data_IF_271305363276
#
_entry.id   IF_271305363276
#
_cell.length_a   1.000
_cell.length_b   1.000
_cell.length_c   1.000
_cell.angle_alpha   90.00
_cell.angle_beta   90.00
_cell.angle_gamma   90.00
#
_symmetry.space_group_name_H-M   'P 1'
#
loop_
_entity.id
_entity.type
_entity.pdbx_description
1 polymer ?
#
# COMPACT_ATOMS: atom_id res chain seq x y z
N UNK A 1 -21.86 58.50 24.93
CA UNK A 1 -20.50 58.90 24.90
C UNK A 1 -19.81 58.37 25.44
N UNK A 2 -18.77 57.71 24.79
CA UNK A 2 -17.32 56.71 25.05
C UNK A 2 -16.74 56.28 23.98
N UNK A 3 -16.12 57.17 22.44
CA UNK A 3 -14.79 57.13 22.72
C UNK A 3 -14.03 56.06 22.02
N UNK A 4 -13.66 56.11 20.88
CA UNK A 4 -13.24 55.27 19.77
C UNK A 4 -11.50 54.95 20.34
N UNK A 5 -11.15 53.71 20.23
CA UNK A 5 -9.92 53.61 20.98
C UNK A 5 -9.04 52.49 19.68
N UNK A 6 -8.81 52.88 18.76
CA UNK A 6 -7.33 52.48 17.86
C UNK A 6 -6.84 51.24 18.13
N UNK A 7 -6.81 50.36 17.14
CA UNK A 7 -5.80 49.44 16.90
C UNK A 7 -4.87 49.16 17.02
N UNK A 8 -4.37 48.17 17.81
CA UNK A 8 -2.77 48.22 17.68
C UNK A 8 -1.92 47.02 17.16
N UNK A 9 -1.57 47.13 16.33
CA UNK A 9 -0.46 45.92 15.64
C UNK A 9 -0.13 45.01 16.24
N UNK A 10 -0.39 44.08 17.24
CA UNK A 10 0.92 42.72 17.68
C UNK A 10 2.31 43.12 16.76
N UNK A 11 3.06 43.72 17.06
CA UNK A 11 4.22 42.98 16.85
C UNK A 11 4.63 41.57 17.05
N UNK A 12 4.99 41.09 16.07
CA UNK A 12 6.08 39.46 16.51
C UNK A 12 7.06 39.63 16.22
N UNK A 13 7.69 39.23 17.62
CA UNK A 13 8.66 39.54 18.38
C UNK A 13 9.83 38.69 17.46
N UNK A 14 10.36 38.66 16.77
CA UNK A 14 11.75 37.98 15.91
C UNK A 14 12.82 37.41 17.39
N UNK A 15 12.61 35.95 17.76
CA UNK A 15 13.93 35.40 18.03
C UNK A 15 14.89 35.43 17.69
N UNK A 16 16.18 35.72 18.44
CA UNK A 16 17.57 35.67 17.59
C UNK A 16 17.91 34.56 16.73
N UNK A 17 18.89 35.40 15.97
CA UNK A 17 19.22 34.96 14.64
C UNK A 17 20.21 33.90 15.46
N UNK A 18 20.39 32.37 14.35
CA UNK A 18 21.57 31.46 15.09
C UNK A 18 22.93 31.49 14.00
N UNK A 19 23.63 32.12 14.46
CA UNK A 19 24.81 32.10 14.02
C UNK A 19 25.26 30.51 13.41
N UNK A 20 24.87 30.11 12.28
CA UNK A 20 25.68 28.96 11.95
C UNK A 20 26.64 29.23 11.45
N UNK A 21 27.75 28.86 12.17
CA UNK A 21 29.61 28.76 11.40
C UNK A 21 29.96 27.89 10.53
N UNK A 22 29.31 27.52 9.19
CA UNK A 22 30.06 26.88 8.52
C UNK A 22 30.92 27.35 7.56
N UNK A 23 31.88 26.76 8.33
CA UNK A 23 33.42 26.75 7.45
C UNK A 23 33.11 25.72 6.43
N UNK A 24 33.25 26.66 5.62
CA UNK A 24 33.81 25.90 3.95
C UNK A 24 34.84 24.59 4.24
N UNK A 25 34.48 23.67 3.69
CA UNK A 25 35.56 22.83 3.00
C UNK A 25 34.04 21.48 2.77
N UNK A 26 34.19 21.07 1.41
CA UNK A 26 32.84 20.18 0.81
C UNK A 26 32.21 20.64 0.16
N UNK A 27 32.65 20.88 -1.27
CA UNK A 27 31.84 21.42 -2.52
C UNK A 27 31.65 20.13 -2.86
N UNK A 28 31.01 18.80 -2.79
CA UNK A 28 30.65 17.81 -3.54
C UNK A 28 29.54 16.82 -3.03
N UNK A 29 28.42 17.31 -3.25
CA UNK A 29 26.93 16.55 -2.49
C UNK A 29 25.94 16.69 -3.48
N UNK A 30 25.82 18.01 -4.35
CA UNK A 30 24.43 18.63 -5.18
C UNK A 30 25.15 17.58 -6.53
N UNK A 31 25.87 16.83 -7.22
CA UNK A 31 25.44 16.41 -8.15
C UNK A 31 25.24 14.90 -8.04
N UNK A 32 24.88 14.17 -7.11
CA UNK A 32 24.13 12.54 -6.80
C UNK A 32 22.89 12.77 -7.20
N UNK A 33 22.49 13.81 -7.41
CA UNK A 33 20.46 14.02 -6.86
C UNK A 33 20.03 13.21 -8.72
N UNK A 34 20.73 12.83 -9.10
CA UNK A 34 20.04 12.51 -10.57
C UNK A 34 20.77 11.28 -11.09
N UNK A 35 20.73 10.03 -10.56
CA UNK A 35 20.63 8.65 -10.90
C UNK A 35 19.99 7.77 -10.23
N UNK A 36 18.52 7.15 -10.73
CA UNK A 36 17.46 6.11 -10.40
C UNK A 36 17.86 5.76 -9.21
N UNK A 37 16.76 6.50 -8.21
CA UNK A 37 16.62 6.00 -7.25
C UNK A 37 15.47 4.57 -7.23
N UNK A 38 15.62 3.63 -7.81
CA UNK A 38 15.09 2.33 -7.73
C UNK A 38 15.71 1.49 -6.79
N UNK A 39 15.46 2.08 -5.46
CA UNK A 39 15.52 1.40 -4.15
C UNK A 39 15.05 0.52 -4.11
N UNK A 40 16.19 -0.75 -4.62
CA UNK A 40 15.54 -1.60 -4.25
C UNK A 40 14.84 -2.11 -3.31
N UNK A 41 13.43 -2.39 -3.70
CA UNK A 41 12.24 -3.11 -2.89
C UNK A 41 12.75 -4.51 -2.00
N UNK A 42 12.58 -3.87 -0.82
CA UNK A 42 12.60 -4.83 0.33
C UNK A 42 11.60 -6.30 0.19
N UNK A 43 12.58 -7.13 0.01
CA UNK A 43 11.67 -8.78 -0.23
C UNK A 43 10.67 -8.91 0.62
N UNK A 44 9.78 -8.17 1.59
CA UNK A 44 8.33 -8.20 2.11
C UNK A 44 7.66 -6.95 0.79
N UNK A 45 8.23 -5.73 1.10
CA UNK A 45 7.46 -5.21 -0.02
C UNK A 45 7.17 -5.50 -1.62
N UNK A 46 8.58 -6.02 -2.30
CA UNK A 46 8.25 -7.05 -3.59
C UNK A 46 7.23 -7.83 -3.08
N UNK A 47 7.08 -8.76 -2.58
CA UNK A 47 6.06 -9.94 -2.33
C UNK A 47 4.42 -8.89 -1.95
N UNK A 48 5.03 -7.86 -1.83
CA UNK A 48 3.17 -7.36 -1.68
C UNK A 48 2.41 -5.99 -3.06
N UNK A 49 3.89 -6.08 -3.10
CA UNK A 49 3.72 -5.14 -4.37
C UNK A 49 3.40 -6.39 -6.00
N UNK A 50 4.15 -7.14 -5.51
CA UNK A 50 3.31 -8.51 -6.53
C UNK A 50 2.60 -8.68 -6.50
N UNK A 51 1.79 -8.75 -5.66
CA UNK A 51 0.51 -9.02 -5.29
C UNK A 51 -0.49 -8.78 -5.17
N UNK A 52 -0.53 -6.95 -4.40
CA UNK A 52 -0.95 -5.82 -5.07
C UNK A 52 -1.40 -5.90 -6.94
N UNK A 53 -0.76 -6.05 -7.56
CA UNK A 53 -0.69 -5.72 -9.31
C UNK A 53 -1.06 -6.95 -9.52
N UNK A 54 -1.33 -8.32 -9.25
CA UNK A 54 -1.68 -9.55 -9.10
C UNK A 54 -3.78 -9.38 -8.99
N UNK A 55 -3.68 -8.55 -7.90
CA UNK A 55 -5.11 -8.42 -7.69
C UNK A 55 -5.03 -7.15 -8.37
N UNK A 56 -4.73 -6.31 -8.67
CA UNK A 56 -5.15 -5.40 -9.48
C UNK A 56 -5.73 -5.91 -11.46
N UNK A 57 -4.81 -6.41 -11.55
CA UNK A 57 -5.39 -7.36 -12.63
C UNK A 57 -6.39 -8.47 -12.84
N UNK A 58 -6.91 -8.78 -11.66
CA UNK A 58 -7.96 -10.09 -11.50
C UNK A 58 -8.84 -9.13 -11.08
N UNK A 59 -9.22 -8.07 -10.63
CA UNK A 59 -9.93 -7.23 -10.33
C UNK A 59 -10.53 -6.34 -11.67
N UNK A 60 -9.72 -5.42 -12.37
CA UNK A 60 -9.86 -5.30 -13.80
C UNK A 60 -11.17 -6.29 -14.39
N UNK A 61 -9.90 -7.62 -14.32
CA UNK A 61 -10.56 -9.08 -15.16
C UNK A 61 -11.92 -8.76 -14.51
N UNK A 62 -12.11 -8.58 -13.63
CA UNK A 62 -14.02 -9.07 -13.35
C UNK A 62 -14.86 -8.34 -13.11
N UNK A 63 -14.26 -6.52 -13.20
CA UNK A 63 -15.63 -5.79 -14.00
C UNK A 63 -15.55 -5.94 -15.55
N UNK A 64 -13.92 -6.54 -16.34
CA UNK A 64 -14.64 -6.23 -17.82
C UNK A 64 -15.27 -7.65 -17.75
N UNK A 65 -15.00 -8.86 -17.45
CA UNK A 65 -15.17 -10.19 -18.12
C UNK A 65 -16.04 -11.10 -16.86
N UNK A 66 -17.19 -10.45 -16.57
CA UNK A 66 -17.90 -10.87 -15.18
C UNK A 66 -18.14 -12.25 -14.66
N UNK A 67 -18.48 -12.37 -16.62
CA UNK A 67 -19.03 -14.07 -16.46
C UNK A 67 -18.12 -15.36 -16.55
N UNK A 68 -16.99 -14.90 -17.20
CA UNK A 68 -16.26 -15.71 -16.61
C UNK A 68 -15.47 -16.06 -15.53
N UNK A 69 -15.55 -14.88 -14.59
CA UNK A 69 -15.03 -15.27 -13.47
C UNK A 69 -16.70 -15.85 -12.63
N UNK A 70 -17.64 -15.38 -13.27
CA UNK A 70 -18.70 -16.06 -12.00
C UNK A 70 -18.77 -17.64 -12.52
N UNK A 71 -18.20 -18.09 -13.73
CA UNK A 71 -18.33 -19.70 -14.35
C UNK A 71 -17.50 -20.42 -13.74
N UNK A 72 -15.61 -19.61 -13.79
CA UNK A 72 -15.09 -20.21 -12.84
C UNK A 72 -15.20 -20.46 -11.30
N UNK A 73 -15.94 -19.74 -10.65
CA UNK A 73 -16.38 -19.88 -9.59
C UNK A 73 -17.81 -20.67 -9.01
N UNK A 74 -18.07 -20.82 -10.40
CA UNK A 74 -19.61 -22.17 -10.09
C UNK A 74 -20.69 -21.10 -9.90
N UNK A 75 -20.53 -20.02 -9.83
CA UNK A 75 -21.55 -18.81 -9.27
C UNK A 75 -23.00 -18.49 -10.38
N UNK A 76 -24.29 -18.52 -9.95
CA UNK A 76 -25.06 -18.24 -10.88
C UNK A 76 -25.16 -16.78 -11.45
N UNK A 77 -25.28 -16.37 -12.10
CA UNK A 77 -25.38 -15.08 -13.25
C UNK A 77 -26.26 -13.97 -12.04
N UNK A 78 -27.06 -14.06 -11.50
CA UNK A 78 -27.85 -13.54 -10.21
C UNK A 78 -26.65 -12.75 -9.12
N UNK A 79 -25.14 -13.46 -9.27
CA UNK A 79 -23.97 -13.21 -8.55
C UNK A 79 -23.87 -12.13 -9.23
N UNK A 80 -23.33 -11.52 -10.16
CA UNK A 80 -22.91 -10.48 -11.44
C UNK A 80 -22.87 -9.67 -10.67
N UNK A 81 -23.86 -8.32 -9.91
CA UNK A 81 -23.46 -7.62 -9.07
C UNK A 81 -22.76 -7.47 -7.48
N UNK A 82 -22.57 -8.66 -6.99
CA UNK A 82 -21.50 -8.50 -5.76
C UNK A 82 -20.24 -9.12 -6.44
N UNK A 83 -20.37 -10.02 -7.51
CA UNK A 83 -19.29 -10.20 -7.95
C UNK A 83 -18.36 -8.66 -8.67
N UNK A 84 -19.07 -7.94 -9.07
CA UNK A 84 -18.57 -6.13 -9.28
C UNK A 84 -18.13 -5.88 -8.31
N UNK A 85 -18.91 -5.74 -6.91
CA UNK A 85 -18.40 -5.25 -6.06
C UNK A 85 -16.87 -5.92 -5.70
N UNK A 86 -16.82 -7.46 -5.38
CA UNK A 86 -16.20 -7.77 -4.91
C UNK A 86 -14.71 -7.29 -6.09
N UNK A 87 -15.12 -7.41 -7.42
CA UNK A 87 -13.91 -7.01 -8.29
C UNK A 87 -13.19 -5.65 -7.76
N UNK A 88 -14.31 -4.82 -7.78
CA UNK A 88 -14.07 -3.07 -7.35
C UNK A 88 -13.11 -3.22 -5.88
N UNK A 89 -13.47 -4.33 -5.05
CA UNK A 89 -12.45 -4.08 -3.93
C UNK A 89 -11.08 -4.58 -4.28
N UNK A 90 -11.19 -5.47 -5.11
CA UNK A 90 -9.51 -6.05 -5.59
C UNK A 90 -8.85 -5.15 -6.38
N UNK A 91 -9.00 -4.57 -7.10
CA UNK A 91 -8.73 -3.16 -7.60
C UNK A 91 -8.72 -2.05 -6.33
N UNK A 92 -9.19 -1.92 -5.83
CA UNK A 92 -8.67 -0.91 -4.31
C UNK A 92 -7.57 -1.23 -3.57
N UNK A 93 -7.64 -3.09 -3.23
CA UNK A 93 -6.25 -3.45 -2.61
C UNK A 93 -5.36 -3.33 -3.25
N UNK A 94 -5.64 -3.40 -4.90
CA UNK A 94 -4.09 -4.03 -5.52
C UNK A 94 -3.48 -2.16 -5.59
N UNK A 95 -4.20 -1.60 -5.64
CA UNK A 95 -3.92 0.18 -5.37
C UNK A 95 -3.08 0.82 -4.22
N UNK A 96 -3.52 0.38 -2.97
CA UNK A 96 -3.35 0.28 -1.74
C UNK A 96 -2.09 -0.54 -1.31
N UNK A 97 -2.00 -1.71 -1.71
CA UNK A 97 -0.96 -2.49 -1.61
C UNK A 97 0.51 -1.87 -2.18
N UNK A 98 0.30 -1.48 -3.66
CA UNK A 98 1.50 -0.92 -4.62
C UNK A 98 1.76 0.65 -3.72
N UNK A 99 0.94 1.20 -3.13
CA UNK A 99 1.04 2.08 -2.44
C UNK A 99 2.07 1.92 -1.26
N UNK A 100 1.57 0.90 -0.02
CA UNK A 100 2.12 -0.03 0.85
C UNK A 100 3.43 0.05 0.94
N UNK A 101 3.67 -0.90 -0.04
CA UNK A 101 4.91 -1.32 -0.81
C UNK A 101 5.87 -0.34 -1.29
N UNK A 102 5.46 1.05 -1.86
CA UNK A 102 6.30 2.33 -1.73
C UNK A 102 6.69 2.54 -0.90
N UNK A 103 6.13 2.94 0.27
CA UNK A 103 5.88 3.39 1.35
C UNK A 103 6.76 2.63 2.25
N UNK A 104 7.27 1.75 1.74
CA UNK A 104 8.07 0.71 2.39
C UNK A 104 7.08 0.38 4.20
N UNK A 105 5.75 0.39 4.24
CA UNK A 105 5.17 0.36 5.87
C UNK A 105 4.90 -1.27 6.07
N UNK A 106 6.11 -1.68 6.90
CA UNK A 106 6.12 -3.03 7.43
C UNK A 106 4.56 -3.33 8.14
N UNK A 107 4.09 -2.33 9.50
CA UNK A 107 3.21 -2.29 9.61
C UNK A 107 1.90 -2.73 8.83
N UNK A 108 1.74 -2.30 7.82
CA UNK A 108 0.78 -2.30 6.74
C UNK A 108 1.00 -4.04 6.65
N UNK A 109 2.16 -4.21 5.84
CA UNK A 109 2.46 -5.65 5.76
C UNK A 109 2.25 -7.07 6.63
N UNK A 110 2.37 -6.65 8.16
CA UNK A 110 2.15 -7.64 9.53
C UNK A 110 0.40 -7.63 9.12
N UNK A 111 -0.37 -6.56 9.17
CA UNK A 111 -1.45 -6.51 8.94
C UNK A 111 -2.77 -7.14 7.78
N UNK A 112 -1.50 -7.81 6.57
CA UNK A 112 -2.13 -7.89 5.41
C UNK A 112 -1.88 -9.84 5.42
N UNK A 113 -1.15 -10.33 6.38
CA UNK A 113 -0.81 -11.80 6.08
C UNK A 113 -2.17 -12.43 7.05
N UNK A 114 -2.36 -12.01 8.30
CA UNK A 114 -4.05 -12.69 9.11
C UNK A 114 -5.20 -12.51 8.18
N UNK A 115 -5.20 -11.26 7.79
CA UNK A 115 -6.33 -10.84 6.52
C UNK A 115 -6.22 -11.54 5.34
N UNK A 116 -5.24 -12.04 5.03
CA UNK A 116 -5.42 -12.93 3.73
C UNK A 116 -5.35 -14.80 4.35
N UNK A 117 -4.49 -15.03 4.96
CA UNK A 117 -4.89 -16.16 5.79
C UNK A 117 -6.32 -16.43 6.16
N UNK A 118 -7.47 -15.56 6.16
CA UNK A 118 -8.79 -15.55 6.24
C UNK A 118 -9.16 -15.63 5.07
N UNK A 119 -9.38 -14.68 4.13
CA UNK A 119 -9.75 -15.05 3.08
C UNK A 119 -9.37 -16.23 2.16
N UNK A 120 -8.14 -16.74 2.70
CA UNK A 120 -7.79 -17.66 1.77
C UNK A 120 -8.91 -19.05 2.63
N UNK A 121 -9.13 -19.16 4.11
CA UNK A 121 -9.59 -19.99 4.86
C UNK A 121 -11.22 -19.70 3.88
N UNK A 122 -11.57 -18.85 4.07
CA UNK A 122 -13.36 -18.57 3.42
C UNK A 122 -13.86 -19.14 2.29
N UNK A 123 -12.45 -18.95 0.97
CA UNK A 123 -12.45 -19.53 -0.52
C UNK A 123 -12.59 -21.00 -0.21
N UNK A 124 -11.36 -21.46 0.44
CA UNK A 124 -11.34 -22.78 1.03
C UNK A 124 -12.25 -23.86 1.32
N UNK A 125 -13.35 -22.99 2.30
CA UNK A 125 -14.64 -23.34 2.72
C UNK A 125 -15.83 -23.10 1.66
N UNK A 126 -15.69 -22.10 0.45
CA UNK A 126 -16.02 -21.82 -0.31
C UNK A 126 -16.28 -23.10 -1.51
N UNK A 127 -14.93 -23.85 -1.55
CA UNK A 127 -14.62 -24.84 -2.47
C UNK A 127 -13.73 -23.98 -3.64
N UNK A 128 -13.27 -23.03 -3.38
CA UNK A 128 -12.84 -22.14 -4.34
C UNK A 128 -11.28 -21.90 -4.40
N UNK A 129 -11.00 -23.60 -4.92
CA UNK A 129 -9.34 -24.15 -3.99
C UNK A 129 -8.43 -23.32 -5.04
N UNK A 130 -8.19 -22.77 -6.05
CA UNK A 130 -7.23 -21.82 -6.55
C UNK A 130 -7.29 -20.53 -6.35
N UNK A 131 -8.32 -19.86 -5.90
CA UNK A 131 -8.09 -18.35 -5.14
C UNK A 131 -7.61 -18.67 -3.87
N UNK A 132 -8.20 -19.53 -3.33
CA UNK A 132 -7.39 -19.92 -1.62
C UNK A 132 -6.19 -20.15 -1.26
N UNK A 133 -5.41 -21.31 -2.52
CA UNK A 133 -3.90 -21.55 -2.91
C UNK A 133 -3.01 -19.99 -2.74
N UNK A 134 -3.77 -19.37 -3.47
CA UNK A 134 -3.07 -18.07 -4.07
C UNK A 134 -2.63 -16.85 -2.74
N UNK A 135 -4.36 -16.78 -2.38
CA UNK A 135 -4.20 -15.95 -0.93
C UNK A 135 -3.27 -16.58 0.35
N UNK A 136 -3.39 -17.35 0.35
CA UNK A 136 -2.74 -18.51 1.46
C UNK A 136 -0.78 -18.20 1.31
N UNK A 137 -1.03 -18.89 0.20
CA UNK A 137 0.45 -19.24 -0.39
C UNK A 137 1.48 -17.62 -0.49
N UNK A 138 0.33 -16.43 -0.81
CA UNK A 138 0.88 -15.22 -1.05
C UNK A 138 0.99 -14.68 0.22
N UNK A 139 0.55 -14.75 1.49
CA UNK A 139 0.48 -14.92 2.60
C UNK A 139 1.27 -15.27 3.29
N UNK A 140 1.70 -16.49 3.11
CA UNK A 140 2.94 -17.30 3.88
C UNK A 140 4.32 -16.38 3.32
N UNK A 141 4.68 -16.37 2.09
CA UNK A 141 5.94 -15.67 1.47
C UNK A 141 5.70 -14.22 1.89
N UNK A 142 4.77 -13.31 1.92
CA UNK A 142 5.17 -12.19 3.01
C UNK A 142 5.58 -12.45 4.17
N UNK A 143 4.97 -13.31 5.17
CA UNK A 143 4.92 -13.65 6.20
C UNK A 143 6.72 -14.12 6.88
N UNK A 144 6.97 -14.82 5.66
CA UNK A 144 8.75 -15.55 5.95
C UNK A 144 9.36 -14.06 5.33
N UNK A 145 9.07 -13.24 4.43
CA UNK A 145 10.02 -12.24 3.89
C UNK A 145 9.88 -11.49 5.12
N UNK A 146 8.92 -11.01 5.80
CA UNK A 146 8.75 -10.21 6.95
C UNK A 146 10.03 -10.79 8.31
N UNK A 147 9.92 -12.31 8.46
CA UNK A 147 10.47 -13.14 9.09
C UNK A 147 12.08 -13.25 9.14
N UNK A 148 12.21 -13.12 8.01
CA UNK A 148 13.99 -12.86 7.41
C UNK A 148 14.66 -11.77 7.04
N UNK A 149 13.28 -10.69 7.75
CA UNK A 149 14.01 -8.76 7.76
C UNK A 149 14.16 -8.76 9.39
N UNK A 150 12.73 -9.10 10.48
CA UNK A 150 12.94 -8.75 11.77
C UNK A 150 14.16 -9.12 12.62
N UNK A 151 15.47 -10.34 12.06
CA UNK A 151 16.60 -9.90 12.08
C UNK A 151 17.67 -9.24 12.34
N UNK A 152 17.50 -7.84 12.84
CA UNK A 152 18.52 -6.67 13.14
C UNK A 152 17.86 -5.58 14.05
#
# INVERSE_FOLDING_TARGET
MHSLGIVRRNQVRMGPAYHSNYRSHDVCYCTLYCNSVVAMPSLPALTIYLFGISAFLAGLNGLLNGESQLSLLSLPSDCTPALAGASLAAVAMGIYYSLAAYQENRKFFIATVPMRCLTAVVFWRQGWSVPAVWEGGGAVLTALALGTTRTR
#
